data_IF_990171096282
#
_entry.id   IF_990171096282
#
_cell.length_a   1.000
_cell.length_b   1.000
_cell.length_c   1.000
_cell.angle_alpha   90.00
_cell.angle_beta   90.00
_cell.angle_gamma   90.00
#
_symmetry.space_group_name_H-M   'P 1'
#
loop_
_entity.id
_entity.type
_entity.pdbx_description
1 polymer ?
#
# COMPACT_ATOMS: atom_id res chain seq x y z
N UNK A 1 -15.62 -7.15 -26.52
CA UNK A 1 -15.78 -6.89 -24.87
C UNK A 1 -14.73 -6.99 -23.67
N UNK A 2 -13.44 -7.40 -24.42
CA UNK A 2 -12.18 -7.15 -23.09
C UNK A 2 -11.05 -6.76 -23.84
N UNK A 3 -11.14 -6.04 -25.05
CA UNK A 3 -10.00 -5.55 -25.92
C UNK A 3 -9.80 -4.36 -25.50
N UNK A 4 -8.45 -4.01 -25.10
CA UNK A 4 -7.91 -3.09 -24.28
C UNK A 4 -6.71 -2.27 -25.57
N UNK A 5 -6.83 -1.16 -25.30
CA UNK A 5 -5.52 -0.40 -25.93
C UNK A 5 -4.39 -1.24 -26.16
N UNK A 6 -3.83 -1.20 -27.24
CA UNK A 6 -2.48 -2.02 -27.51
C UNK A 6 -2.75 -3.56 -27.91
N UNK A 7 -4.31 -4.22 -27.82
CA UNK A 7 -4.69 -5.17 -28.76
C UNK A 7 -4.61 -5.40 -29.53
N UNK A 8 -3.98 -6.86 -30.38
CA UNK A 8 -3.75 -6.77 -31.91
C UNK A 8 -5.52 -7.20 -32.19
N UNK A 9 -6.53 -7.07 -33.04
CA UNK A 9 -7.87 -7.88 -33.94
C UNK A 9 -6.92 -8.33 -35.08
N UNK A 10 -7.12 -9.74 -35.30
CA UNK A 10 -7.24 -10.61 -36.30
C UNK A 10 -8.06 -11.04 -36.55
N UNK A 11 -7.87 -11.75 -37.97
CA UNK A 11 -8.46 -13.00 -38.31
C UNK A 11 -8.40 -14.39 -38.00
N UNK A 12 -9.13 -15.02 -37.26
CA UNK A 12 -8.95 -16.69 -36.75
C UNK A 12 -8.12 -17.51 -37.21
N UNK A 13 -8.45 -16.96 -38.52
CA UNK A 13 -7.64 -18.14 -39.57
C UNK A 13 -6.36 -18.08 -40.42
N UNK A 14 -5.74 -16.50 -39.72
CA UNK A 14 -4.73 -15.58 -39.96
C UNK A 14 -3.90 -15.31 -38.83
N UNK A 15 -3.82 -15.80 -37.75
CA UNK A 15 -3.71 -15.09 -36.76
C UNK A 15 -1.75 -14.53 -36.94
N UNK A 16 -2.39 -13.28 -36.67
CA UNK A 16 -0.96 -12.14 -36.55
C UNK A 16 -0.66 -11.54 -35.31
N UNK A 17 -0.11 -11.31 -34.84
CA UNK A 17 0.49 -10.27 -33.51
C UNK A 17 1.54 -9.41 -33.97
N UNK A 18 0.45 -8.20 -34.24
CA UNK A 18 1.74 -6.51 -34.27
C UNK A 18 2.46 -6.55 -33.58
N UNK A 19 3.63 -5.85 -33.41
CA UNK A 19 4.31 -5.05 -32.67
C UNK A 19 3.82 -4.39 -31.59
N UNK A 20 3.70 -4.40 -30.53
CA UNK A 20 3.27 -3.68 -29.05
C UNK A 20 3.86 -2.55 -28.87
N UNK A 21 3.47 -1.09 -28.62
CA UNK A 21 3.50 -0.03 -28.35
C UNK A 21 3.66 -0.11 -27.11
N UNK A 22 5.37 0.41 -27.24
CA UNK A 22 6.32 0.98 -25.77
C UNK A 22 5.41 2.30 -25.23
N UNK A 23 4.73 2.21 -24.19
CA UNK A 23 4.47 3.06 -23.48
C UNK A 23 5.59 3.94 -22.53
N UNK A 24 5.89 5.18 -22.65
CA UNK A 24 6.64 5.92 -21.67
C UNK A 24 6.15 5.81 -20.29
N UNK A 25 7.31 5.61 -19.17
CA UNK A 25 6.98 6.03 -18.01
C UNK A 25 5.98 7.35 -17.32
N UNK A 26 5.19 7.25 -16.33
CA UNK A 26 4.52 8.48 -16.13
C UNK A 26 5.96 9.01 -14.86
N UNK A 27 5.58 10.41 -15.03
CA UNK A 27 6.54 11.53 -14.27
C UNK A 27 6.24 12.42 -13.17
N UNK A 28 4.85 12.50 -12.81
CA UNK A 28 4.18 13.04 -12.08
C UNK A 28 2.92 12.88 -11.23
N UNK A 29 3.23 12.30 -9.62
CA UNK A 29 2.25 12.02 -8.95
C UNK A 29 0.73 12.81 -8.79
N UNK A 30 -0.10 12.62 -8.89
CA UNK A 30 -1.07 13.29 -7.64
C UNK A 30 -1.61 12.00 -6.37
N UNK A 31 -2.21 12.79 -5.38
CA UNK A 31 -3.05 11.90 -4.76
C UNK A 31 -4.21 12.33 -5.36
N UNK A 32 -5.40 11.69 -5.06
CA UNK A 32 -6.90 11.73 -4.96
C UNK A 32 -7.79 10.98 -4.12
N UNK A 33 -8.52 11.84 -3.18
CA UNK A 33 -9.16 11.30 -2.67
C UNK A 33 -11.04 11.93 -2.89
N UNK A 34 -11.80 10.64 -2.33
CA UNK A 34 -13.26 10.95 -2.84
C UNK A 34 -13.82 11.49 -2.15
N UNK A 35 -14.34 12.59 -2.41
CA UNK A 35 -15.26 13.64 -1.32
C UNK A 35 -16.51 13.03 -0.47
N UNK A 36 -16.89 11.78 -0.73
CA UNK A 36 -18.27 11.16 -0.13
C UNK A 36 -17.65 9.84 -0.05
N UNK A 37 -17.74 8.92 0.64
CA UNK A 37 -18.27 7.26 1.13
C UNK A 37 -18.29 7.27 -0.44
N UNK A 38 -19.62 7.54 -0.71
CA UNK A 38 -20.41 6.64 -1.63
C UNK A 38 -19.67 7.32 -3.45
N UNK A 39 -19.05 8.08 -3.65
CA UNK A 39 -17.85 8.11 -4.41
C UNK A 39 -16.86 7.49 -4.32
N UNK A 40 -16.00 6.49 -3.57
CA UNK A 40 -15.59 6.28 -3.59
C UNK A 40 -15.34 4.68 -4.32
N UNK A 41 -16.76 3.82 -3.98
CA UNK A 41 -16.82 2.88 -5.14
C UNK A 41 -17.13 3.11 -6.60
N UNK A 42 -17.81 4.26 -6.65
CA UNK A 42 -17.44 4.97 -8.40
C UNK A 42 -16.03 5.24 -8.71
N UNK A 43 -15.41 6.00 -7.79
CA UNK A 43 -14.07 6.28 -8.08
C UNK A 43 -12.89 5.21 -8.29
N UNK A 44 -13.51 4.22 -7.68
CA UNK A 44 -12.42 2.75 -8.23
C UNK A 44 -12.32 2.50 -9.43
N UNK A 45 -14.09 2.05 -10.33
CA UNK A 45 -14.87 2.34 -11.34
C UNK A 45 -14.32 2.94 -12.53
N UNK A 46 -14.72 4.35 -11.94
CA UNK A 46 -13.68 5.42 -12.98
C UNK A 46 -12.45 4.81 -13.83
N UNK A 47 -11.58 4.34 -12.35
CA UNK A 47 -9.65 4.54 -12.49
C UNK A 47 -9.86 3.64 -13.01
N UNK A 48 -10.60 2.90 -12.99
CA UNK A 48 -10.06 1.01 -13.80
C UNK A 48 -10.77 1.24 -15.38
N UNK A 49 -11.69 2.13 -15.87
CA UNK A 49 -11.57 2.32 -16.92
C UNK A 49 -10.85 3.21 -17.44
N UNK A 50 -10.59 4.17 -16.89
CA UNK A 50 -9.66 5.17 -17.49
C UNK A 50 -8.16 4.82 -17.68
N UNK A 51 -7.82 3.64 -17.06
CA UNK A 51 -6.49 3.01 -16.66
C UNK A 51 -6.87 1.81 -18.21
N UNK A 52 -7.85 1.16 -18.75
CA UNK A 52 -8.37 0.39 -19.73
C UNK A 52 -7.78 0.97 -20.83
N UNK A 53 -8.21 2.51 -21.33
CA UNK A 53 -8.33 3.35 -22.25
C UNK A 53 -6.84 4.41 -22.20
N UNK A 54 -6.24 4.46 -21.24
CA UNK A 54 -4.89 5.10 -21.32
C UNK A 54 -3.41 4.12 -20.22
N UNK A 55 -2.70 3.99 -21.07
CA UNK A 55 -1.97 2.80 -20.94
C UNK A 55 -0.65 3.37 -19.88
N UNK A 56 -0.74 5.10 -19.92
CA UNK A 56 0.03 5.79 -19.50
C UNK A 56 0.17 6.54 -18.27
N UNK A 57 -1.29 6.07 -17.97
CA UNK A 57 -1.74 6.06 -16.64
C UNK A 57 -2.09 5.13 -15.78
N UNK A 58 -0.50 5.27 -14.04
CA UNK A 58 -1.05 4.23 -13.41
C UNK A 58 -1.42 4.54 -11.97
N UNK A 59 -2.11 3.55 -11.15
CA UNK A 59 -2.92 3.76 -10.35
C UNK A 59 -2.04 3.03 -9.23
N UNK A 60 -2.09 3.65 -8.25
CA UNK A 60 -1.06 2.54 -6.65
C UNK A 60 -2.27 3.45 -5.80
N UNK A 61 -3.00 2.46 -4.82
CA UNK A 61 -3.30 2.22 -3.74
C UNK A 61 -2.22 2.31 -2.42
N UNK A 62 -1.43 3.15 -1.71
CA UNK A 62 -0.66 3.31 -0.79
C UNK A 62 -1.20 2.65 0.74
N UNK A 63 -0.33 1.86 0.87
CA UNK A 63 -0.88 0.51 2.13
C UNK A 63 -0.74 1.49 3.19
N UNK A 64 0.24 2.45 3.44
CA UNK A 64 0.30 3.12 4.71
C UNK A 64 -0.49 3.79 4.56
N UNK A 65 -0.42 4.80 3.71
CA UNK A 65 -1.27 5.93 3.89
C UNK A 65 -2.72 5.96 3.54
N UNK A 66 -3.11 5.02 3.54
CA UNK A 66 -4.04 4.83 2.41
C UNK A 66 -4.85 5.51 1.10
N UNK A 67 -3.77 6.40 0.80
CA UNK A 67 -3.98 6.95 -0.30
C UNK A 67 -4.41 6.48 -1.71
N UNK A 68 -4.95 6.81 -2.35
CA UNK A 68 -5.26 6.55 -4.01
C UNK A 68 -4.33 7.42 -4.85
N UNK A 69 -3.05 7.12 -5.50
CA UNK A 69 -2.23 7.96 -6.45
C UNK A 69 -2.45 7.61 -7.49
N UNK A 70 -2.55 8.71 -8.30
CA UNK A 70 -2.06 8.57 -10.02
C UNK A 70 -0.81 9.13 -10.05
N UNK A 71 -0.87 8.41 -11.23
CA UNK A 71 0.40 8.54 -11.95
C UNK A 71 0.30 8.91 -13.26
N UNK A 72 1.18 9.94 -14.14
CA UNK A 72 0.61 10.52 -15.33
C UNK A 72 1.88 10.91 -16.15
N UNK A 73 1.95 11.79 -17.26
CA UNK A 73 2.13 12.22 -18.01
C UNK A 73 3.09 13.56 -17.70
N UNK A 74 1.64 14.68 -17.29
CA UNK A 74 1.94 15.97 -16.85
C UNK A 74 1.40 16.12 -16.33
N UNK A 75 0.73 17.51 -15.77
CA UNK A 75 -0.45 17.94 -14.63
C UNK A 75 -1.29 18.38 -15.46
N UNK A 76 -1.08 18.43 -16.58
CA UNK A 76 -2.33 18.69 -17.52
C UNK A 76 -3.54 17.85 -18.34
N UNK A 77 -2.32 16.42 -17.78
CA UNK A 77 -2.73 15.01 -18.34
C UNK A 77 -3.81 14.32 -16.94
N UNK A 78 -2.93 14.53 -15.71
CA UNK A 78 -4.10 14.17 -14.85
C UNK A 78 -5.08 15.19 -14.11
N UNK A 79 -4.97 16.45 -14.87
CA UNK A 79 -5.90 17.28 -14.49
C UNK A 79 -7.09 16.88 -15.26
N UNK A 80 -6.67 16.15 -16.78
CA UNK A 80 -7.94 15.93 -17.69
C UNK A 80 -8.58 14.56 -17.15
N UNK A 81 -7.37 13.81 -16.75
CA UNK A 81 -8.38 12.56 -16.13
C UNK A 81 -9.47 13.09 -14.97
N UNK A 82 -9.08 13.68 -13.82
CA UNK A 82 -9.96 14.43 -12.60
C UNK A 82 -10.80 14.82 -13.39
N UNK A 83 -10.89 16.06 -14.64
CA UNK A 83 -12.41 16.43 -14.91
C UNK A 83 -13.17 15.64 -15.88
N UNK A 84 -12.43 14.12 -16.16
CA UNK A 84 -13.43 12.98 -17.03
C UNK A 84 -13.88 12.42 -15.86
N UNK A 85 -13.39 12.24 -14.88
CA UNK A 85 -13.92 11.32 -13.45
C UNK A 85 -15.24 11.89 -12.89
N UNK A 86 -15.11 13.54 -12.97
CA UNK A 86 -16.39 14.71 -12.58
C UNK A 86 -17.29 14.12 -13.78
N UNK A 87 -17.23 14.39 -14.94
CA UNK A 87 -18.17 14.62 -16.10
C UNK A 87 -18.73 13.46 -16.49
N UNK A 88 -17.84 12.04 -17.20
CA UNK A 88 -17.90 11.60 -17.32
C UNK A 88 -19.03 10.17 -16.40
N UNK A 89 -18.19 10.21 -15.05
CA UNK A 89 -18.57 9.03 -14.19
C UNK A 89 -19.37 9.51 -12.47
N UNK A 90 -19.57 11.33 -12.82
CA UNK A 90 -20.12 11.79 -12.15
C UNK A 90 -19.36 11.86 -10.57
N UNK A 91 -18.30 11.55 -10.54
CA UNK A 91 -17.45 11.62 -9.42
C UNK A 91 -16.65 12.64 -8.90
N UNK A 92 -16.79 13.51 -7.81
CA UNK A 92 -16.16 14.10 -7.05
C UNK A 92 -14.60 13.66 -6.12
N UNK A 93 -13.69 14.32 -6.66
CA UNK A 93 -12.65 14.18 -6.00
C UNK A 93 -11.42 15.51 -5.50
N UNK A 94 -11.16 15.37 -4.50
CA UNK A 94 -9.86 16.36 -3.88
C UNK A 94 -8.90 15.71 -4.05
N UNK A 95 -7.84 16.63 -4.85
CA UNK A 95 -6.43 16.96 -5.39
C UNK A 95 -5.61 17.33 -4.70
N UNK A 96 -4.96 15.96 -4.16
CA UNK A 96 -3.60 16.33 -3.39
C UNK A 96 -2.48 16.01 -3.73
N UNK A 97 -1.10 16.49 -3.23
CA UNK A 97 -0.07 15.96 -3.22
C UNK A 97 0.27 14.94 -2.73
N UNK A 98 0.86 13.63 -3.21
CA UNK A 98 1.19 12.58 -2.51
C UNK A 98 1.70 12.68 -1.06
N UNK A 99 1.06 11.93 0.30
CA UNK A 99 1.81 11.77 1.43
C UNK A 99 3.15 11.37 1.44
N UNK A 100 4.40 11.49 2.30
CA UNK A 100 5.45 10.36 2.29
C UNK A 100 5.54 9.76 3.46
N UNK A 101 5.15 8.30 3.39
CA UNK A 101 5.34 7.31 3.81
C UNK A 101 6.85 7.98 4.76
N UNK A 102 6.83 7.52 5.92
CA UNK A 102 8.12 7.52 6.55
C UNK A 102 8.08 6.57 7.14
N UNK A 103 9.08 5.91 7.06
CA UNK A 103 9.79 4.90 7.87
C UNK A 103 10.89 4.81 8.63
N UNK A 104 10.93 4.66 9.92
CA UNK A 104 11.59 4.82 11.12
C UNK A 104 12.81 3.45 11.06
N UNK A 105 13.69 3.52 11.45
CA UNK A 105 14.64 2.42 11.49
C UNK A 105 15.50 3.02 12.64
N UNK A 106 16.32 1.73 13.40
CA UNK A 106 17.04 1.91 14.72
C UNK A 106 18.44 1.69 13.83
N UNK A 107 18.80 3.14 14.70
CA UNK A 107 20.74 3.30 14.36
C UNK A 107 21.24 3.06 15.61
N UNK A 108 21.07 2.69 16.38
CA UNK A 108 21.25 2.00 17.82
C UNK A 108 21.16 1.10 18.68
N UNK A 109 21.53 0.56 19.29
CA UNK A 109 20.80 -0.69 19.96
C UNK A 109 20.56 -0.14 21.45
N UNK A 110 19.03 -0.46 21.41
CA UNK A 110 18.61 -0.45 22.61
C UNK A 110 18.05 -1.20 23.34
N UNK A 111 18.29 -1.71 25.32
CA UNK A 111 17.08 -2.50 25.72
C UNK A 111 16.02 -2.15 26.16
N UNK A 112 14.87 -2.94 25.52
CA UNK A 112 13.81 -2.21 26.12
C UNK A 112 12.57 -3.29 27.00
N UNK A 113 12.29 -2.79 27.97
CA UNK A 113 11.17 -3.26 29.43
C UNK A 113 9.99 -3.34 28.70
N UNK A 114 9.15 -3.88 28.33
CA UNK A 114 8.03 -4.28 27.96
C UNK A 114 7.10 -4.60 29.18
N UNK A 115 6.33 -4.26 29.54
CA UNK A 115 5.28 -4.41 30.95
C UNK A 115 3.83 -4.23 30.59
N UNK A 116 3.11 -5.12 30.30
CA UNK A 116 1.39 -5.04 30.48
C UNK A 116 0.67 -5.29 31.32
N UNK A 117 -0.03 -4.27 32.25
CA UNK A 117 -0.88 -5.35 32.81
C UNK A 117 -2.30 -4.48 32.82
N UNK A 118 -3.40 -5.24 33.07
CA UNK A 118 -4.59 -4.61 32.71
C UNK A 118 -5.61 -5.57 33.67
N UNK A 119 -6.28 -4.94 34.80
CA UNK A 119 -7.26 -5.46 35.02
C UNK A 119 -8.66 -4.46 34.99
N UNK A 120 -9.82 -4.77 34.79
CA UNK A 120 -10.93 -4.10 34.68
C UNK A 120 -11.97 -5.32 34.76
N UNK A 121 -12.24 -5.98 36.21
CA UNK A 121 -13.20 -6.83 36.66
C UNK A 121 -12.39 -8.32 35.89
N UNK A 122 -12.77 -9.21 36.77
CA UNK A 122 -12.40 -10.73 36.21
C UNK A 122 -11.49 -11.17 35.90
N UNK A 123 -10.69 -11.85 35.09
CA UNK A 123 -8.97 -12.24 34.99
C UNK A 123 -8.71 -11.39 34.33
N UNK A 124 -7.51 -10.69 35.25
CA UNK A 124 -6.59 -9.59 34.71
C UNK A 124 -5.54 -10.46 33.73
N UNK A 125 -5.21 -9.04 32.64
CA UNK A 125 -3.90 -9.37 31.49
C UNK A 125 -2.42 -8.97 32.33
N UNK A 126 -1.89 -10.24 32.27
CA UNK A 126 -0.60 -9.34 32.25
C UNK A 126 0.28 -9.91 31.37
N UNK A 127 1.42 -9.16 30.41
CA UNK A 127 2.70 -9.37 30.10
C UNK A 127 3.88 -8.36 30.19
N UNK A 128 4.75 -9.41 30.77
CA UNK A 128 6.38 -8.46 30.76
C UNK A 128 7.32 -9.23 30.06
N UNK A 129 8.24 -8.45 29.44
CA UNK A 129 9.38 -8.85 28.78
C UNK A 129 10.47 -7.65 28.37
N UNK A 130 11.45 -8.07 28.27
CA UNK A 130 12.35 -7.75 28.08
C UNK A 130 13.15 -7.95 26.59
N UNK A 131 13.34 -6.79 25.45
CA UNK A 131 13.96 -7.01 24.07
C UNK A 131 15.09 -6.19 24.05
N UNK A 132 15.97 -6.67 23.51
CA UNK A 132 17.55 -6.19 22.98
C UNK A 132 17.31 -5.95 21.43
N UNK A 133 16.77 -4.33 21.23
CA UNK A 133 16.56 -4.34 19.43
C UNK A 133 18.13 -3.72 19.28
N UNK A 134 18.20 -4.45 18.26
CA UNK A 134 20.10 -3.98 16.88
C UNK A 134 19.77 -3.80 15.52
N UNK A 135 20.38 -2.74 15.61
CA UNK A 135 20.44 -2.73 13.72
C UNK A 135 20.34 -3.70 12.90
N UNK A 136 19.82 -4.07 12.26
CA UNK A 136 20.03 -4.85 10.96
C UNK A 136 19.68 -5.20 9.24
N UNK A 137 20.90 -4.15 9.22
CA UNK A 137 21.08 -3.30 7.66
C UNK A 137 20.64 -4.32 6.41
N UNK A 138 21.42 -5.94 6.54
CA UNK A 138 21.59 -6.67 5.84
C UNK A 138 19.96 -7.27 5.83
N UNK A 139 19.62 -7.56 6.80
CA UNK A 139 18.39 -8.57 6.69
C UNK A 139 17.11 -8.14 7.25
N UNK A 140 16.60 -6.94 7.34
CA UNK A 140 15.75 -6.20 8.19
C UNK A 140 15.45 -6.83 9.09
N UNK A 141 14.42 -7.52 9.32
CA UNK A 141 13.70 -8.29 10.77
C UNK A 141 14.30 -9.61 11.01
N UNK A 142 14.64 -9.89 11.59
CA UNK A 142 15.17 -11.56 12.52
C UNK A 142 14.87 -11.06 13.98
N UNK A 143 14.13 -12.29 14.67
CA UNK A 143 14.10 -12.37 15.70
C UNK A 143 14.66 -13.58 16.29
N UNK A 144 15.54 -13.15 17.36
CA UNK A 144 16.22 -14.29 18.02
C UNK A 144 15.83 -14.67 19.38
N UNK A 145 15.72 -16.15 19.84
CA UNK A 145 15.11 -16.45 21.85
C UNK A 145 16.74 -16.35 22.00
N UNK A 146 16.77 -15.53 22.99
CA UNK A 146 17.50 -15.53 23.62
C UNK A 146 17.44 -15.71 25.47
N UNK A 147 16.17 -16.30 25.36
CA UNK A 147 15.94 -16.93 26.80
C UNK A 147 16.44 -17.90 27.21
N UNK A 148 17.34 -17.75 28.18
CA UNK A 148 18.06 -18.59 29.26
C UNK A 148 16.83 -19.21 30.65
N UNK A 149 17.58 -20.60 30.81
CA UNK A 149 16.68 -20.81 32.34
C UNK A 149 15.48 -21.09 31.66
N UNK A 150 14.34 -21.19 30.94
CA UNK A 150 12.84 -21.04 31.03
C UNK A 150 12.01 -19.89 31.41
N UNK A 151 13.11 -18.97 31.53
CA UNK A 151 12.26 -17.42 32.93
C UNK A 151 11.07 -17.35 32.03
N UNK A 152 10.98 -17.37 30.00
CA UNK A 152 9.92 -17.19 29.62
C UNK A 152 9.32 -18.71 29.04
N UNK A 153 8.45 -19.16 29.35
CA UNK A 153 7.40 -20.00 28.58
C UNK A 153 7.56 -20.16 27.11
N UNK A 154 8.05 -21.45 26.99
CA UNK A 154 8.35 -21.48 25.03
C UNK A 154 7.38 -21.34 24.44
N UNK A 155 5.91 -21.68 25.17
CA UNK A 155 4.77 -21.20 24.04
C UNK A 155 4.51 -19.09 23.49
N UNK A 156 5.44 -18.59 24.73
CA UNK A 156 5.08 -17.32 24.68
C UNK A 156 5.89 -16.63 23.37
N UNK A 157 7.00 -17.08 23.16
CA UNK A 157 8.11 -16.95 22.28
C UNK A 157 8.03 -16.05 21.37
N UNK A 158 6.76 -17.43 20.17
CA UNK A 158 6.10 -17.21 19.28
C UNK A 158 5.40 -16.02 18.91
N UNK A 159 4.14 -15.77 20.03
CA UNK A 159 3.73 -14.64 20.52
C UNK A 159 3.75 -13.37 20.62
N UNK A 160 5.41 -13.46 21.16
CA UNK A 160 6.04 -12.29 21.36
C UNK A 160 6.52 -11.81 19.63
N UNK A 161 7.61 -12.44 19.36
CA UNK A 161 7.78 -12.47 18.02
C UNK A 161 6.83 -11.78 17.37
N UNK A 162 5.30 -12.49 16.66
CA UNK A 162 4.52 -11.78 15.88
C UNK A 162 4.16 -10.79 16.66
N UNK A 163 4.06 -10.52 17.82
CA UNK A 163 3.67 -8.99 18.03
C UNK A 163 4.28 -8.05 17.95
N UNK A 164 5.50 -8.23 17.64
CA UNK A 164 6.95 -7.11 17.37
C UNK A 164 6.29 -6.90 15.54
N UNK A 165 6.09 -8.29 14.81
CA UNK A 165 5.77 -7.88 13.78
C UNK A 165 4.78 -7.07 13.21
N UNK A 166 3.42 -7.82 14.20
CA UNK A 166 2.20 -6.78 14.00
C UNK A 166 2.43 -4.91 14.20
N UNK A 167 3.68 -4.99 14.79
CA UNK A 167 4.13 -3.50 15.33
C UNK A 167 4.36 -2.56 14.53
#
# INVERSE_FOLDING_TARGET
KNTTTADTLCDEKNPCIMKGMEFPEPVIDIAIEAKSKNDQDKMALAIQKLVEEDPTLRVKTDAETGQTVLSGMGELHLDVIVDRMRREFNVEVNKGKPQVAYRETLTVAADCEGKYVKQSGGRGQYGHVWIKFEPNPDKGYEFVDAVVGGVVPREYIPVTDKGLQDA
#
